data_IF_622927928432
#
_entry.id   IF_622927928432
#
_cell.length_a   1.000
_cell.length_b   1.000
_cell.length_c   1.000
_cell.angle_alpha   90.00
_cell.angle_beta   90.00
_cell.angle_gamma   90.00
#
_symmetry.space_group_name_H-M   'P 1'
#
loop_
_entity.id
_entity.type
_entity.pdbx_description
1 polymer ?
#
# COMPACT_ATOMS: atom_id res chain seq x y z
N UNK A 1 16.40 33.11 -6.56
CA UNK A 1 15.37 32.01 -6.35
C UNK A 1 15.82 30.63 -6.29
N UNK A 2 16.66 29.24 -6.01
CA UNK A 2 16.83 28.16 -6.14
C UNK A 2 17.01 27.30 -5.01
N UNK A 3 17.90 27.47 -4.02
CA UNK A 3 17.83 26.88 -2.55
C UNK A 3 17.07 26.26 -1.94
N UNK A 4 15.63 27.10 -2.03
CA UNK A 4 14.47 26.04 -1.07
C UNK A 4 13.93 24.98 -2.31
N UNK A 5 13.91 24.62 -3.38
CA UNK A 5 14.04 23.77 -4.10
C UNK A 5 14.31 22.31 -4.33
N UNK A 6 15.65 22.88 -4.41
CA UNK A 6 17.00 21.82 -3.96
C UNK A 6 16.61 21.34 -2.64
N UNK A 7 16.42 22.05 -1.14
CA UNK A 7 16.22 21.46 -0.10
C UNK A 7 15.16 20.66 0.13
N UNK A 8 14.01 21.38 -0.41
CA UNK A 8 12.56 20.31 -0.96
C UNK A 8 12.48 19.12 -1.43
N UNK A 9 13.51 18.91 -2.61
CA UNK A 9 13.86 17.50 -3.49
C UNK A 9 14.54 16.90 -2.39
N UNK A 10 15.66 17.30 -1.34
CA UNK A 10 16.59 16.10 -0.95
C UNK A 10 16.05 15.93 0.08
N UNK A 11 14.68 16.87 0.93
CA UNK A 11 14.08 16.31 1.50
C UNK A 11 12.85 14.90 1.50
N UNK A 12 12.80 15.32 0.28
CA UNK A 12 11.57 14.53 -0.17
C UNK A 12 12.10 12.64 -0.61
N UNK A 13 13.65 13.17 -0.67
CA UNK A 13 14.18 11.58 -1.06
C UNK A 13 14.54 11.11 0.07
N UNK A 14 14.81 11.83 0.76
CA UNK A 14 15.33 11.24 2.48
C UNK A 14 13.91 10.72 3.07
N UNK A 15 12.45 11.25 3.10
CA UNK A 15 11.67 11.09 3.32
C UNK A 15 11.35 9.39 2.84
N UNK A 16 11.15 9.33 1.14
CA UNK A 16 10.76 7.97 0.98
C UNK A 16 11.62 6.98 1.13
N UNK A 17 13.27 6.99 0.78
CA UNK A 17 14.08 6.64 1.63
C UNK A 17 13.94 5.30 2.66
N UNK A 18 13.52 6.86 4.21
CA UNK A 18 12.92 6.00 5.79
C UNK A 18 11.59 5.16 5.39
N UNK A 19 10.99 5.78 5.00
CA UNK A 19 9.60 5.01 4.60
C UNK A 19 9.24 3.22 3.90
N UNK A 20 10.72 3.61 3.33
CA UNK A 20 10.98 2.16 2.11
C UNK A 20 11.89 1.19 3.88
N UNK A 21 12.74 1.61 3.97
CA UNK A 21 13.60 1.05 4.86
C UNK A 21 12.37 0.47 5.96
N UNK A 22 11.36 1.39 6.64
CA UNK A 22 10.43 1.43 7.71
C UNK A 22 9.18 -0.01 7.37
N UNK A 23 8.82 -0.14 6.35
CA UNK A 23 8.48 -0.74 5.42
C UNK A 23 9.09 -2.39 5.51
N UNK A 24 10.09 -2.35 5.00
CA UNK A 24 11.09 -3.34 5.49
C UNK A 24 11.09 -3.89 7.07
N UNK A 25 11.30 -3.12 7.95
CA UNK A 25 12.32 -3.25 9.55
C UNK A 25 10.40 -3.19 10.43
N UNK A 26 9.45 -3.23 9.93
CA UNK A 26 8.20 -3.32 10.81
C UNK A 26 7.43 -4.79 10.80
N UNK A 27 8.59 -5.72 10.57
CA UNK A 27 7.83 -6.93 10.51
C UNK A 27 6.95 -7.25 9.16
N UNK A 28 6.67 -6.49 8.30
CA UNK A 28 5.16 -6.55 7.40
C UNK A 28 5.79 -7.81 6.67
N UNK A 29 5.23 -8.86 6.54
CA UNK A 29 5.49 -10.09 6.17
C UNK A 29 5.69 -8.81 4.17
N UNK A 30 6.08 -8.84 3.74
CA UNK A 30 6.16 -8.87 2.34
C UNK A 30 5.72 -9.90 1.77
N UNK A 31 4.61 -9.85 1.42
CA UNK A 31 4.01 -11.29 0.82
C UNK A 31 4.12 -11.01 -0.48
N UNK A 32 5.10 -12.19 -1.34
CA UNK A 32 5.50 -12.10 -2.03
C UNK A 32 4.26 -12.77 -3.29
N UNK A 33 3.63 -12.70 -3.93
CA UNK A 33 2.77 -13.38 -4.91
C UNK A 33 3.67 -14.25 -5.53
N UNK A 34 3.27 -15.44 -6.08
CA UNK A 34 3.85 -16.28 -6.86
C UNK A 34 2.58 -16.64 -7.92
N UNK A 35 2.97 -17.14 -9.20
CA UNK A 35 2.53 -17.65 -10.55
C UNK A 35 1.65 -18.99 -9.84
N UNK A 36 -0.02 -18.51 -10.10
CA UNK A 36 -0.61 -19.94 -9.32
C UNK A 36 -1.43 -19.85 -7.34
N UNK A 37 -1.00 -18.19 -6.99
CA UNK A 37 -1.54 -18.42 -5.79
C UNK A 37 -2.46 -18.11 -6.27
N UNK A 38 -3.36 -18.69 -4.94
CA UNK A 38 -5.10 -18.21 -5.13
C UNK A 38 -4.92 -17.23 -4.11
N UNK A 39 -5.30 -15.95 -4.51
CA UNK A 39 -5.73 -14.39 -4.04
C UNK A 39 -6.86 -13.57 -4.10
N UNK A 40 -7.62 -13.03 -2.43
CA UNK A 40 -8.41 -12.28 -2.41
C UNK A 40 -8.34 -10.87 -2.68
N UNK A 41 -9.23 -10.19 -3.19
CA UNK A 41 -9.42 -9.19 -3.58
C UNK A 41 -10.12 -8.47 -2.58
N UNK A 42 -9.79 -7.16 -2.21
CA UNK A 42 -10.01 -6.15 -1.29
C UNK A 42 -11.37 -5.91 -2.00
N UNK A 43 -12.81 -6.13 -0.91
CA UNK A 43 -13.75 -5.18 -1.26
C UNK A 43 -13.64 -3.61 -1.21
N UNK A 44 -13.21 -2.77 -2.10
CA UNK A 44 -13.31 -1.30 -2.14
C UNK A 44 -14.44 -0.80 -2.36
N UNK A 45 -15.64 -1.21 -2.97
CA UNK A 45 -16.69 -0.70 -1.99
C UNK A 45 -17.30 -0.76 -1.07
N UNK A 46 -17.32 -1.86 -0.56
CA UNK A 46 -17.31 -2.05 0.68
C UNK A 46 -16.63 -0.46 1.81
N UNK A 47 -15.61 -0.19 1.90
CA UNK A 47 -14.94 0.43 2.32
C UNK A 47 -15.53 2.19 2.13
N UNK A 48 -15.77 2.63 1.09
CA UNK A 48 -16.05 3.95 0.56
C UNK A 48 -17.86 4.09 1.03
N UNK A 49 -18.51 3.66 0.65
CA UNK A 49 -20.05 3.88 1.04
C UNK A 49 -20.96 3.50 2.06
N UNK A 50 -21.40 4.04 2.92
CA UNK A 50 -22.55 3.95 4.03
C UNK A 50 -23.39 2.84 3.25
N UNK A 51 -23.26 1.61 3.73
CA UNK A 51 -24.95 0.58 3.23
C UNK A 51 -23.78 -0.05 2.68
N UNK A 52 -22.66 -0.51 2.40
CA UNK A 52 -21.76 -1.93 2.03
C UNK A 52 -21.55 -2.61 3.04
N UNK A 53 -22.23 -2.56 4.39
CA UNK A 53 -21.34 -2.83 5.23
C UNK A 53 -21.63 -4.66 5.41
N UNK A 54 -22.81 -4.97 4.83
CA UNK A 54 -23.67 -6.54 4.22
C UNK A 54 -22.68 -7.90 3.73
N UNK A 55 -21.79 -6.71 2.26
CA UNK A 55 -21.30 -7.30 1.79
C UNK A 55 -19.80 -7.57 2.29
N UNK A 56 -19.30 -8.97 1.53
CA UNK A 56 -18.26 -9.29 1.80
C UNK A 56 -16.88 -8.63 2.10
N UNK A 57 -16.15 -8.74 2.92
CA UNK A 57 -15.04 -7.63 2.94
C UNK A 57 -13.87 -8.33 1.71
N UNK A 58 -14.18 -9.33 1.26
CA UNK A 58 -12.96 -10.10 0.18
C UNK A 58 -14.03 -10.91 -0.77
N UNK A 59 -13.27 -10.23 -2.26
CA UNK A 59 -14.00 -10.85 -3.22
C UNK A 59 -12.83 -11.97 -3.73
N UNK A 60 -13.49 -12.66 -4.61
CA UNK A 60 -12.62 -13.93 -5.16
C UNK A 60 -13.14 -15.20 -4.55
N UNK A 61 -12.15 -16.10 -4.97
CA UNK A 61 -10.98 -16.22 -5.69
C UNK A 61 -10.57 -16.07 -6.49
N UNK A 62 -9.36 -15.41 -6.67
CA UNK A 62 -8.79 -15.55 -8.08
C UNK A 62 -7.63 -16.09 -8.09
N UNK A 63 -6.51 -16.24 -9.47
CA UNK A 63 -5.52 -17.28 -9.76
C UNK A 63 -5.03 -16.40 -10.88
#
# INVERSE_FOLDING_TARGET
MTFHVHTNVTTAQQRQSKQYINRQTKGVTSFHFKIGDIVLKRNMRNIGRKGGKLEPQWNGPFR
#
